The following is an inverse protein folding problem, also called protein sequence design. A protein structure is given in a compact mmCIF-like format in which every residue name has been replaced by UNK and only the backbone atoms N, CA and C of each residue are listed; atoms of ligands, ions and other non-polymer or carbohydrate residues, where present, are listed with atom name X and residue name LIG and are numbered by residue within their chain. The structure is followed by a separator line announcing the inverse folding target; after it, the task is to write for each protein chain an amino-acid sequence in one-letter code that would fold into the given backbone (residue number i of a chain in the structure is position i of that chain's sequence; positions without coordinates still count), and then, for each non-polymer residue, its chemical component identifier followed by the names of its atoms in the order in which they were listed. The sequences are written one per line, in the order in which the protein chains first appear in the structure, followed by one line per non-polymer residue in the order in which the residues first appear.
data_IF_247196958372
#
_entry.id   IF_247196958372
#
_cell.length_a   1.000
_cell.length_b   1.000
_cell.length_c   1.000
_cell.angle_alpha   90.00
_cell.angle_beta   90.00
_cell.angle_gamma   90.00
#
_symmetry.space_group_name_H-M   'P 1'
#
loop_
_entity.id
_entity.type
_entity.pdbx_description
1 polymer ?
#
# COMPACT_ATOMS: atom_id res chain seq x y z
N UNK A 1 24.01 7.58 -3.54
CA UNK A 1 22.90 6.92 -4.57
C UNK A 1 22.08 6.35 -3.38
N UNK A 2 20.51 6.90 -3.04
CA UNK A 2 19.28 6.53 -2.14
C UNK A 2 18.85 5.16 -2.81
N UNK A 3 18.99 4.41 -1.74
CA UNK A 3 17.76 3.08 -2.36
C UNK A 3 16.51 3.16 -1.94
N UNK A 4 15.43 2.93 -2.82
CA UNK A 4 14.08 2.72 -2.11
C UNK A 4 13.88 0.74 -2.24
N UNK A 5 12.93 0.18 -1.21
CA UNK A 5 12.87 -0.80 -1.71
C UNK A 5 11.03 -0.81 -1.40
N UNK A 6 10.78 -1.15 -2.29
CA UNK A 6 8.91 -0.75 -2.45
C UNK A 6 8.36 -2.73 -2.26
N UNK A 7 7.25 -2.80 -1.62
CA UNK A 7 6.41 -3.69 -1.79
C UNK A 7 5.54 -3.88 -2.38
N UNK A 8 4.93 -5.19 -3.46
CA UNK A 8 4.09 -5.08 -3.85
C UNK A 8 3.96 -4.23 -5.45
N UNK A 9 5.28 -4.78 -5.98
CA UNK A 9 5.65 -4.02 -7.60
C UNK A 9 4.97 -5.31 -8.78
N UNK A 10 4.35 -5.89 -8.46
CA UNK A 10 3.88 -6.94 -9.50
C UNK A 10 2.40 -6.05 -10.45
N UNK A 11 2.15 -5.25 -10.24
CA UNK A 11 1.03 -4.19 -10.49
C UNK A 11 0.81 -2.95 -9.82
N UNK A 12 -0.17 -2.24 -10.45
CA UNK A 12 -1.04 -1.10 -10.06
C UNK A 12 0.29 -0.26 -9.25
N UNK A 13 0.06 0.55 -8.14
CA UNK A 13 0.94 1.50 -7.32
C UNK A 13 2.45 1.65 -7.52
N UNK A 14 2.50 -0.20 -7.04
CA UNK A 14 3.90 -0.47 -6.81
C UNK A 14 4.70 -0.48 -7.99
N UNK A 15 3.65 -1.11 -8.97
CA UNK A 15 4.71 -1.19 -10.41
C UNK A 15 4.67 0.22 -10.65
N UNK A 16 3.98 1.03 -10.91
CA UNK A 16 4.09 2.75 -11.26
C UNK A 16 5.20 3.39 -9.89
N UNK A 17 5.07 2.84 -8.66
CA UNK A 17 6.12 4.02 -8.03
C UNK A 17 7.05 3.20 -8.79
N UNK A 18 7.53 1.83 -8.12
CA UNK A 18 8.95 1.59 -9.25
C UNK A 18 9.65 2.16 -10.04
N UNK A 19 8.77 2.14 -11.06
CA UNK A 19 9.27 2.61 -12.63
C UNK A 19 9.20 4.44 -12.57
N UNK A 20 8.76 4.75 -11.33
CA UNK A 20 8.68 6.58 -11.29
C UNK A 20 9.99 6.85 -10.41
N UNK A 21 10.66 5.95 -9.55
CA UNK A 21 11.45 5.94 -8.83
C UNK A 21 12.86 5.40 -9.64
N UNK A 22 12.95 4.40 -10.73
CA UNK A 22 14.04 4.62 -11.85
C UNK A 22 14.10 5.99 -12.47
N UNK A 23 13.03 6.54 -12.97
CA UNK A 23 12.99 7.22 -13.20
C UNK A 23 14.01 8.88 -13.37
N UNK A 24 14.00 8.52 -11.82
CA UNK A 24 14.55 9.57 -11.29
C UNK A 24 16.09 9.20 -10.86
N UNK A 25 16.60 7.93 -11.32
CA UNK A 25 18.04 7.63 -11.21
C UNK A 25 18.40 7.19 -9.43
N UNK A 26 17.18 6.89 -8.67
CA UNK A 26 16.78 6.00 -7.31
C UNK A 26 17.59 4.64 -8.19
N UNK A 27 17.98 4.18 -6.91
CA UNK A 27 18.35 2.70 -6.82
C UNK A 27 17.01 1.79 -5.87
N UNK A 28 16.29 0.83 -7.30
CA UNK A 28 14.80 0.59 -6.79
C UNK A 28 15.41 -1.28 -6.51
N UNK A 29 14.97 -1.74 -5.21
CA UNK A 29 14.53 -3.09 -5.22
C UNK A 29 13.18 -2.88 -4.65
N UNK A 30 12.57 -3.42 -5.96
CA UNK A 30 11.29 -3.46 -6.71
C UNK A 30 10.95 -5.13 -5.63
N UNK A 31 10.00 -5.34 -4.95
CA UNK A 31 9.61 -6.53 -4.74
C UNK A 31 8.35 -7.57 -4.99
N UNK A 32 8.15 -8.39 -4.88
CA UNK A 32 6.99 -9.47 -5.25
C UNK A 32 7.03 -10.66 -5.26
N UNK A 33 5.96 -11.08 -4.61
CA UNK A 33 5.94 -12.86 -4.28
C UNK A 33 6.57 -14.01 -5.03
N UNK A 34 6.26 -13.16 -6.94
CA UNK A 34 6.55 -14.29 -8.03
C UNK A 34 7.26 -13.32 -8.90
N UNK A 35 8.45 -13.34 -8.32
CA UNK A 35 9.66 -12.20 -9.90
C UNK A 35 9.68 -11.99 -11.02
N UNK A 36 8.94 -10.97 -11.75
CA UNK A 36 9.02 -10.88 -13.44
C UNK A 36 9.66 -9.99 -13.97
N UNK A 37 11.04 -10.09 -14.33
CA UNK A 37 11.86 -9.49 -15.01
C UNK A 37 11.62 -8.97 -16.41
N UNK A 38 9.98 -9.22 -16.67
CA UNK A 38 9.46 -8.32 -17.89
C UNK A 38 8.87 -7.43 -17.41
N UNK A 39 8.45 -6.69 -16.50
CA UNK A 39 7.82 -6.00 -16.08
C UNK A 39 8.75 -4.22 -15.69
N UNK A 40 9.64 -4.61 -16.40
CA UNK A 40 10.31 -2.99 -16.30
C UNK A 40 11.29 -3.11 -17.46
N UNK A 41 11.86 -1.99 -17.67
CA UNK A 41 13.09 -1.90 -18.38
C UNK A 41 14.57 -2.66 -17.89
N UNK A 42 15.23 -3.16 -18.59
CA UNK A 42 16.71 -3.64 -17.98
C UNK A 42 17.60 -1.86 -17.42
N UNK A 43 17.46 -2.25 -16.17
CA UNK A 43 18.83 -1.21 -15.83
C UNK A 43 19.63 -1.38 -14.15
N UNK A 44 20.47 -1.10 -14.61
CA UNK A 44 21.37 -1.23 -13.34
C UNK A 44 21.24 -1.17 -12.25
N UNK A 45 20.04 0.41 -12.01
CA UNK A 45 19.63 0.74 -10.65
C UNK A 45 18.25 -0.33 -10.43
N UNK A 46 17.58 -1.41 -10.81
CA UNK A 46 16.76 -2.21 -10.54
C UNK A 46 17.01 -3.88 -10.03
N UNK A 47 16.99 -3.86 -9.02
CA UNK A 47 16.81 -5.21 -8.34
C UNK A 47 15.28 -5.91 -8.06
N UNK A 48 14.81 -7.40 -8.23
CA UNK A 48 13.65 -7.34 -8.55
C UNK A 48 13.73 -8.61 -7.52
N UNK A 49 13.41 -8.57 -6.62
CA UNK A 49 13.38 -9.64 -5.23
C UNK A 49 11.96 -10.36 -4.92
N UNK A 50 12.18 -11.36 -4.59
CA UNK A 50 11.06 -12.36 -3.56
C UNK A 50 10.55 -11.86 -2.57
N UNK A 51 9.44 -11.13 -2.37
CA UNK A 51 8.96 -10.76 -0.95
C UNK A 51 7.41 -11.49 -0.89
N UNK A 52 7.57 -12.28 -0.24
CA UNK A 52 6.06 -12.23 0.94
C UNK A 52 6.32 -11.68 2.38
N UNK A 53 5.02 -10.37 2.63
CA UNK A 53 5.47 -9.29 3.74
C UNK A 53 4.69 -10.45 4.67
N UNK A 54 4.39 -11.74 4.89
CA UNK A 54 3.26 -12.57 5.80
C UNK A 54 4.86 -13.56 6.08
N UNK A 55 5.97 -13.77 5.53
CA UNK A 55 6.84 -14.77 6.00
C UNK A 55 8.16 -13.75 6.24
N UNK A 56 8.34 -14.13 8.13
CA UNK A 56 9.57 -13.62 8.24
C UNK A 56 10.95 -14.20 7.45
N UNK A 57 11.11 -15.01 7.18
CA UNK A 57 11.75 -15.17 6.09
C UNK A 57 12.42 -14.79 4.91
N UNK A 58 11.47 -14.72 4.66
CA UNK A 58 11.01 -14.10 2.65
C UNK A 58 11.63 -12.55 3.05
N UNK A 59 11.24 -11.91 3.98
CA UNK A 59 11.69 -10.69 4.82
C UNK A 59 12.81 -10.30 5.03
N UNK A 60 13.70 -11.53 5.69
CA UNK A 60 14.97 -11.06 6.00
C UNK A 60 15.74 -11.75 4.56
N UNK A 61 15.13 -12.24 3.62
CA UNK A 61 16.35 -12.88 2.59
C UNK A 61 16.05 -11.18 1.36
N UNK A 62 15.10 -10.99 1.77
CA UNK A 62 14.67 -9.47 0.58
C UNK A 62 15.78 -8.55 1.08
N UNK A 63 15.42 -8.24 2.92
CA UNK A 63 16.83 -7.19 3.17
C UNK A 63 17.84 -7.73 2.93
N UNK A 64 18.28 -8.78 3.39
CA UNK A 64 19.96 -9.27 2.93
C UNK A 64 20.46 -9.06 1.29
N UNK A 65 18.94 -9.46 0.45
CA UNK A 65 19.56 -8.78 -0.87
C UNK A 65 19.05 -7.43 -1.38
N UNK A 66 18.61 -6.55 -0.97
CA UNK A 66 18.56 -4.95 -1.16
C UNK A 66 19.79 -4.52 -0.32
N UNK A 67 20.34 -4.74 0.60
CA UNK A 67 21.35 -3.91 1.61
C UNK A 67 21.02 -2.98 2.06
N UNK A 68 21.36 -1.98 2.24
CA UNK A 68 21.22 -0.49 2.63
C UNK A 68 19.54 0.00 2.03
N UNK A 69 18.81 -0.13 2.51
CA UNK A 69 17.67 0.79 2.45
C UNK A 69 17.85 2.01 3.07
N UNK A 70 17.77 3.14 2.14
CA UNK A 70 17.01 4.70 2.81
C UNK A 70 15.73 4.95 3.00
N UNK A 71 15.14 4.49 1.37
CA UNK A 71 13.12 4.55 1.77
C UNK A 71 12.99 2.76 2.04
N UNK A 72 11.36 2.73 2.71
CA UNK A 72 10.82 1.69 2.82
C UNK A 72 9.26 2.26 1.87
N UNK A 73 8.87 1.52 1.25
CA UNK A 73 7.64 1.57 0.80
C UNK A 73 6.48 0.73 0.96
N UNK A 74 5.74 0.34 2.03
CA UNK A 74 4.95 -0.61 2.05
C UNK A 74 3.94 -0.33 1.34
N UNK A 75 3.49 -0.78 0.25
CA UNK A 75 2.52 -0.93 -0.85
C UNK A 75 1.68 -2.45 -0.90
N UNK A 76 2.39 -3.61 -0.29
CA UNK A 76 2.21 -5.08 -0.55
C UNK A 76 0.70 -4.66 0.42
N UNK A 77 -0.33 -5.05 -0.22
CA UNK A 77 -1.75 -5.33 0.05
C UNK A 77 -2.94 -5.89 -0.78
N UNK A 78 -3.72 -6.57 -0.01
CA UNK A 78 -4.90 -6.89 -0.48
C UNK A 78 -6.17 -6.18 -0.25
N UNK A 79 -7.25 -6.15 -1.18
CA UNK A 79 -8.66 -5.75 -1.12
C UNK A 79 -9.90 -6.58 -1.16
N UNK A 80 -10.68 -6.27 -0.58
CA UNK A 80 -11.87 -6.84 -0.06
C UNK A 80 -13.04 -6.11 -0.23
N UNK A 81 -14.18 -6.57 -0.64
CA UNK A 81 -15.43 -5.94 -0.58
C UNK A 81 -16.29 -6.78 -0.32
N UNK A 82 -16.79 -6.95 0.72
CA UNK A 82 -18.29 -7.75 0.70
C UNK A 82 -19.17 -6.88 2.38
N UNK A 83 -20.60 -6.88 2.95
CA UNK A 83 -21.04 -6.73 3.96
C UNK A 83 -20.40 -7.93 5.05
N UNK A 84 -20.47 -7.35 6.22
CA UNK A 84 -19.72 -7.54 7.70
C UNK A 84 -19.83 -8.94 7.52
N UNK A 85 -21.17 -9.63 7.88
CA UNK A 85 -21.80 -10.76 8.10
C UNK A 85 -21.09 -11.94 6.76
N UNK A 86 -21.36 -11.64 5.32
CA UNK A 86 -20.56 -11.88 4.48
C UNK A 86 -19.23 -12.31 4.26
N UNK A 87 -18.50 -11.41 5.19
CA UNK A 87 -16.75 -11.78 5.34
C UNK A 87 -16.51 -13.16 6.53
N UNK A 88 -16.06 -13.81 5.76
CA UNK A 88 -15.67 -15.05 7.01
C UNK A 88 -14.12 -14.24 8.10
N UNK A 89 -14.15 -15.21 8.78
CA UNK A 89 -12.96 -14.74 9.65
C UNK A 89 -11.63 -14.75 9.09
N UNK A 90 -11.88 -16.14 8.28
CA UNK A 90 -10.39 -16.51 7.38
C UNK A 90 -9.81 -14.98 6.53
N UNK A 91 -10.87 -14.72 5.78
CA UNK A 91 -10.97 -13.72 5.37
C UNK A 91 -10.12 -12.42 5.90
N UNK A 92 -11.11 -12.28 6.85
CA UNK A 92 -10.79 -10.99 8.13
C UNK A 92 -9.47 -11.03 8.17
N UNK A 93 -9.12 -12.68 8.89
CA UNK A 93 -7.41 -13.10 9.05
C UNK A 93 -6.20 -12.17 8.49
N UNK A 94 -6.47 -13.00 6.87
CA UNK A 94 -5.97 -12.69 5.63
C UNK A 94 -5.45 -11.24 5.53
N UNK A 95 -6.61 -10.60 5.70
CA UNK A 95 -5.99 -8.50 4.92
C UNK A 95 -5.59 -8.38 6.48
N UNK A 96 -5.67 -8.48 7.41
CA UNK A 96 -4.56 -7.88 9.02
C UNK A 96 -3.61 -8.76 8.35
N UNK A 97 -3.27 -9.93 8.57
CA UNK A 97 -1.98 -10.53 8.00
C UNK A 97 -0.89 -9.49 7.11
N UNK A 98 -1.68 -9.66 5.82
CA UNK A 98 -0.85 -9.12 4.40
C UNK A 98 -1.21 -7.38 4.89
N UNK A 99 -2.11 -6.77 5.10
CA UNK A 99 -1.92 -5.42 4.93
C UNK A 99 -1.43 -4.67 6.57
N UNK A 100 -1.84 -5.22 7.05
CA UNK A 100 -1.21 -4.84 8.51
C UNK A 100 0.02 -5.53 9.39
N UNK A 101 -0.36 -6.59 9.36
CA UNK A 101 1.24 -7.71 10.10
C UNK A 101 2.36 -7.23 9.24
N UNK A 102 2.11 -7.49 7.88
CA UNK A 102 2.84 -7.78 7.19
C UNK A 102 3.76 -6.37 7.04
N UNK A 103 3.10 -5.01 7.05
CA UNK A 103 3.44 -3.63 6.90
C UNK A 103 4.23 -3.67 8.51
N UNK A 104 4.07 -3.88 9.54
CA UNK A 104 4.23 -3.71 10.75
C UNK A 104 5.72 -4.64 10.65
N UNK A 105 5.71 -5.77 10.66
CA UNK A 105 7.06 -6.59 9.92
C UNK A 105 8.20 -5.82 9.20
N UNK A 106 7.77 -5.70 7.66
CA UNK A 106 8.33 -4.65 7.58
C UNK A 106 9.23 -3.79 7.81
N UNK A 107 8.34 -2.87 8.52
CA UNK A 107 8.80 -2.23 9.47
C UNK A 107 9.80 -2.69 10.95
N UNK A 108 9.74 -3.47 11.36
CA UNK A 108 10.31 -3.82 12.15
C UNK A 108 11.80 -4.42 11.67
N UNK A 109 11.67 -5.12 10.52
CA UNK A 109 12.55 -5.44 10.24
C UNK A 109 14.25 -4.60 9.26
N UNK A 110 13.50 -3.24 8.86
CA UNK A 110 14.49 -2.47 8.24
C UNK A 110 14.55 -1.21 9.30
N UNK A 111 13.99 -1.40 10.25
CA UNK A 111 13.97 0.22 11.59
C UNK A 111 15.49 -0.22 12.24
N UNK A 112 16.56 -1.22 12.08
CA UNK A 112 17.61 -1.35 13.47
C UNK A 112 18.44 -0.43 12.09
N UNK A 113 18.61 -0.54 11.07
CA UNK A 113 19.85 -0.27 9.90
C UNK A 113 19.78 1.22 10.11
N UNK A 114 17.68 1.68 10.01
CA UNK A 114 17.57 3.28 9.85
C UNK A 114 18.13 3.71 11.16
N UNK A 115 17.82 3.13 12.27
CA UNK A 115 18.12 3.70 14.08
C UNK A 115 19.82 3.81 13.95
N UNK A 116 20.69 3.14 13.34
CA UNK A 116 21.89 3.31 13.48
C UNK A 116 22.65 4.63 12.52
N UNK A 117 21.73 4.26 11.44
CA UNK A 117 22.37 5.51 10.35
C UNK A 117 21.44 6.96 10.84
N UNK A 118 20.90 6.93 11.50
CA UNK A 118 20.38 8.07 12.07
C UNK A 118 19.59 8.77 11.12
N UNK A 119 19.01 7.68 9.82
CA UNK A 119 18.95 8.19 8.72
C UNK A 119 17.59 7.32 8.01
N UNK A 120 16.31 7.63 7.62
CA UNK A 120 15.74 6.57 6.81
C UNK A 120 14.46 7.34 6.51
N UNK A 121 13.36 6.71 6.07
CA UNK A 121 11.90 7.03 5.46
C UNK A 121 11.34 5.82 5.04
N UNK A 122 9.66 5.96 5.96
CA UNK A 122 9.11 5.09 5.96
C UNK A 122 7.58 5.32 5.35
N UNK A 123 7.54 4.83 4.26
CA UNK A 123 6.06 5.31 3.32
C UNK A 123 4.63 4.08 3.66
N UNK A 124 3.59 4.32 4.09
CA UNK A 124 2.81 2.84 4.23
C UNK A 124 1.88 3.43 2.98
N UNK A 125 1.38 2.76 2.37
CA UNK A 125 0.03 3.13 1.24
C UNK A 125 -0.74 2.58 1.89
N UNK A 126 -2.00 3.36 2.39
CA UNK A 126 -3.06 2.61 3.12
C UNK A 126 -4.24 2.86 2.40
N UNK A 127 -5.25 3.88 2.54
CA UNK A 127 -6.52 3.75 1.48
C UNK A 127 -7.10 5.55 2.15
N UNK A 128 -8.01 5.91 1.76
CA UNK A 128 -8.77 7.03 1.58
C UNK A 128 -10.11 6.46 2.41
N UNK A 129 -10.19 5.17 2.20
CA UNK A 129 -11.55 4.42 2.84
C UNK A 129 -11.12 4.85 4.17
N UNK A 130 -10.32 5.12 4.68
CA UNK A 130 -10.32 5.46 5.91
C UNK A 130 -10.37 7.06 6.65
N UNK A 131 -10.95 7.92 5.42
CA UNK A 131 -11.01 8.97 5.86
C UNK A 131 -12.74 9.52 5.94
N UNK A 132 -13.10 8.56 5.27
CA UNK A 132 -15.05 8.66 5.62
C UNK A 132 -15.50 6.77 5.55
N UNK A 133 -16.59 6.43 6.11
CA UNK A 133 -17.35 5.35 6.54
C UNK A 133 -18.18 5.14 4.86
N UNK A 134 -17.44 3.74 4.34
CA UNK A 134 -17.81 3.43 3.39
C UNK A 134 -18.66 1.68 3.49
N UNK A 135 -20.06 1.80 3.02
CA UNK A 135 -20.87 0.50 3.01
C UNK A 135 -20.03 -0.80 2.28
N UNK A 136 -19.28 -1.81 2.89
CA UNK A 136 -18.91 -3.02 2.26
C UNK A 136 -17.58 -2.97 2.13
N UNK A 137 -16.64 -2.09 2.91
CA UNK A 137 -15.53 -2.05 3.21
C UNK A 137 -14.95 -2.14 4.39
N UNK A 138 -15.84 -2.19 5.49
CA UNK A 138 -15.81 -2.68 7.04
C UNK A 138 -14.15 -2.90 7.29
N UNK A 139 -13.95 -4.36 7.08
CA UNK A 139 -13.07 -5.11 7.24
C UNK A 139 -11.57 -4.55 6.76
N UNK A 140 -11.88 -4.16 5.33
CA UNK A 140 -10.81 -3.94 4.74
C UNK A 140 -10.03 -2.39 5.25
N UNK A 141 -11.52 -1.57 5.38
CA UNK A 141 -11.00 -0.47 6.26
C UNK A 141 -10.68 -0.53 7.86
N UNK A 142 -10.99 -1.81 8.46
CA UNK A 142 -10.17 -1.72 9.77
C UNK A 142 -8.80 -2.16 9.89
N UNK A 143 -8.50 -3.24 8.67
CA UNK A 143 -7.37 -3.20 8.41
C UNK A 143 -6.33 -1.98 7.76
N UNK A 144 -6.78 -1.43 6.98
CA UNK A 144 -5.96 -0.32 6.54
C UNK A 144 -5.76 0.94 7.67
N UNK A 145 -7.08 1.21 8.82
CA UNK A 145 -7.15 2.15 9.86
C UNK A 145 -5.94 1.65 10.74
N UNK A 146 -6.16 0.34 11.20
CA UNK A 146 -4.72 -0.22 12.04
C UNK A 146 -3.52 0.51 11.45
N UNK A 147 -3.29 0.00 10.15
CA UNK A 147 -2.15 0.80 9.65
C UNK A 147 -1.80 2.11 9.86
N UNK A 148 -2.96 2.88 9.66
CA UNK A 148 -2.62 4.83 10.01
C UNK A 148 -2.58 5.22 11.43
N UNK A 149 -3.01 4.16 12.19
CA UNK A 149 -3.30 4.45 13.82
C UNK A 149 -1.48 3.85 14.33
N UNK A 150 -1.09 2.95 13.41
CA UNK A 150 -0.01 2.75 14.09
C UNK A 150 1.50 3.20 13.75
N UNK A 151 1.34 3.84 12.63
CA UNK A 151 2.30 4.87 12.03
C UNK A 151 2.33 5.72 12.52
N UNK A 152 1.13 6.61 13.44
CA UNK A 152 0.87 7.59 13.90
C UNK A 152 1.95 7.74 15.19
N UNK A 153 1.73 6.00 15.91
CA UNK A 153 2.05 5.89 16.94
C UNK A 153 3.75 6.21 16.90
N UNK A 154 4.17 4.88 15.86
CA UNK A 154 5.36 4.83 15.16
C UNK A 154 6.20 6.27 15.07
N UNK A 155 5.27 7.06 14.58
CA UNK A 155 5.98 8.60 13.87
C UNK A 155 6.44 9.17 15.10
N UNK A 156 6.00 9.07 16.30
CA UNK A 156 6.31 9.53 17.49
C UNK A 156 7.60 9.04 18.51
N UNK A 157 7.89 7.81 18.37
CA UNK A 157 8.82 6.98 18.77
C UNK A 157 10.30 6.84 18.34
N UNK A 158 10.07 7.30 16.20
CA UNK A 158 10.93 7.33 15.51
C UNK A 158 12.38 8.63 14.77
N UNK A 159 10.82 9.42 16.01
CA UNK A 159 11.28 11.26 15.39
C UNK A 159 12.95 11.44 16.09
N UNK A 160 13.32 10.91 17.51
CA UNK A 160 14.67 10.93 17.80
C UNK A 160 15.44 10.26 17.35
N UNK A 161 15.22 9.52 16.41
CA UNK A 161 16.05 8.44 15.38
C UNK A 161 16.66 9.20 13.84
N UNK A 162 15.80 10.48 13.91
CA UNK A 162 15.74 11.10 12.26
C UNK A 162 15.22 10.00 11.53
N UNK A 163 14.17 9.32 11.43
CA UNK A 163 13.33 8.30 10.96
C UNK A 163 11.92 9.10 10.54
N UNK A 164 12.08 9.13 9.64
CA UNK A 164 10.51 9.73 9.42
C UNK A 164 9.63 9.08 8.71
N UNK A 165 8.33 8.78 9.12
CA UNK A 165 7.14 8.05 9.04
C UNK A 165 6.14 8.76 7.71
N UNK A 166 5.65 8.40 6.98
CA UNK A 166 4.42 9.05 6.19
C UNK A 166 3.45 8.22 5.61
N UNK A 167 2.26 8.33 5.73
CA UNK A 167 1.35 7.98 5.15
C UNK A 167 0.38 8.31 3.79
N UNK A 168 0.35 7.46 3.16
CA UNK A 168 -0.12 7.65 1.50
C UNK A 168 -1.40 7.04 1.52
N UNK A 169 -2.61 7.88 1.13
CA UNK A 169 -3.85 7.34 1.16
C UNK A 169 -4.48 7.90 -0.12
N UNK A 170 -4.02 6.60 -1.41
CA UNK A 170 -4.68 6.42 -2.35
C UNK A 170 -6.23 6.49 -2.73
N UNK A 171 -7.05 7.03 -3.36
CA UNK A 171 -8.41 7.01 -3.57
C UNK A 171 -8.75 6.09 -4.27
N UNK A 172 -9.90 6.03 -5.12
CA UNK A 172 -10.19 4.37 -5.72
C UNK A 172 -10.08 4.48 -7.41
N UNK A 173 -9.58 3.54 -7.62
CA UNK A 173 -8.32 2.75 -8.73
C UNK A 173 -8.95 1.48 -9.50
N UNK A 174 -10.15 1.53 -9.61
CA UNK A 174 -10.24 0.38 -10.60
C UNK A 174 -9.52 -0.35 -12.12
N UNK A 175 -8.74 0.36 -12.28
CA UNK A 175 -7.86 -0.34 -13.48
C UNK A 175 -6.76 -0.54 -13.15
N UNK A 176 -6.30 -1.08 -11.76
CA UNK A 176 -5.87 -1.57 -11.20
C UNK A 176 -5.99 -3.25 -10.84
N UNK A 177 -4.62 -4.31 -10.87
CA UNK A 177 -5.11 -5.39 -11.05
C UNK A 177 -5.55 -5.92 -9.18
N UNK A 178 -5.54 -4.50 -8.42
CA UNK A 178 -6.19 -4.93 -7.07
C UNK A 178 -7.27 -4.83 -6.66
N UNK A 179 -8.42 -4.52 -7.87
CA UNK A 179 -9.65 -4.41 -7.84
C UNK A 179 -10.22 -5.94 -8.38
N UNK A 180 -9.53 -6.30 -9.47
CA UNK A 180 -9.42 -7.26 -9.87
C UNK A 180 -9.35 -8.51 -9.27
N UNK A 181 -8.15 -8.57 -8.36
CA UNK A 181 -8.04 -9.94 -7.49
C UNK A 181 -9.03 -9.50 -6.09
N UNK A 182 -9.75 -8.34 -5.43
CA UNK A 182 -10.36 -8.29 -4.95
C UNK A 182 -11.44 -9.29 -5.30
N UNK A 183 -12.15 -8.78 -6.44
CA UNK A 183 -13.14 -9.24 -7.47
C UNK A 183 -13.37 -10.76 -7.32
N UNK A 184 -11.93 -11.68 -7.80
CA UNK A 184 -11.60 -12.96 -7.67
C UNK A 184 -12.06 -13.27 -6.25
N UNK A 185 -11.31 -12.63 -5.20
CA UNK A 185 -11.41 -13.35 -4.06
C UNK A 185 -13.23 -13.75 -3.80
N UNK A 186 -13.52 -12.29 -4.01
CA UNK A 186 -15.36 -12.53 -3.47
C UNK A 186 -16.06 -13.98 -4.47
N UNK A 187 -15.60 -13.97 -5.43
CA UNK A 187 -16.31 -14.84 -6.28
C UNK A 187 -16.12 -15.93 -6.13
N UNK A 188 -15.01 -16.57 -5.34
CA UNK A 188 -14.75 -17.38 -4.60
C UNK A 188 -15.36 -18.25 -3.11
N UNK A 189 -15.59 -17.13 -2.64
CA UNK A 189 -16.47 -16.88 -1.44
C UNK A 189 -18.19 -16.74 -1.75
N UNK A 190 -18.50 -16.50 -2.33
CA UNK A 190 -20.25 -16.94 -2.98
C UNK A 190 -20.90 -15.88 -2.87
N UNK A 191 -20.86 -14.39 -3.04
CA UNK A 191 -20.91 -13.67 -3.23
C UNK A 191 -21.41 -12.58 -2.34
N UNK A 192 -22.39 -11.52 -2.31
CA UNK A 192 -22.71 -11.16 -1.40
C UNK A 192 -24.09 -11.56 -0.57
N UNK A 193 -24.22 -11.26 0.49
CA UNK A 193 -25.42 -11.80 1.06
C UNK A 193 -27.08 -11.51 0.45
N UNK A 194 -27.98 -12.14 0.29
CA UNK A 194 -29.04 -11.63 -0.46
C UNK A 194 -30.26 -10.49 0.22
N UNK A 195 -29.70 -10.59 1.58
CA UNK A 195 -30.09 -9.39 2.32
C UNK A 195 -29.91 -8.12 2.15
N UNK A 196 -28.17 -8.32 1.42
CA UNK A 196 -27.66 -6.70 1.41
C UNK A 196 -27.81 -6.25 0.03
N UNK A 197 -28.72 -7.23 -1.03
CA UNK A 197 -29.13 -6.39 -2.17
C UNK A 197 -29.45 -4.89 -2.48
N UNK A 198 -30.23 -4.18 -1.99
CA UNK A 198 -30.66 -3.18 -2.10
C UNK A 198 -28.89 -2.09 -2.13
N UNK A 199 -28.21 -2.43 -0.52
CA UNK A 199 -26.74 -1.90 0.08
C UNK A 199 -26.16 -1.75 -1.19
N UNK A 200 -25.52 -3.47 -1.61
CA UNK A 200 -25.00 -3.63 -2.84
C UNK A 200 -25.03 -2.43 -4.10
N UNK A 201 -26.89 -2.56 -4.69
CA UNK A 201 -27.14 -2.10 -5.84
C UNK A 201 -26.92 -0.24 -5.18
N UNK A 202 -26.97 0.46 -4.47
CA UNK A 202 -26.71 1.68 -4.29
C UNK A 202 -25.49 2.10 -4.27
N UNK A 203 -24.34 1.10 -3.59
CA UNK A 203 -22.82 0.94 -3.58
C UNK A 203 -22.29 0.88 -5.22
N UNK A 204 -23.02 0.29 -5.99
CA UNK A 204 -22.32 0.04 -7.55
C UNK A 204 -23.25 1.30 -8.45
N UNK A 205 -24.36 1.86 -7.59
CA UNK A 205 -24.87 2.83 -8.80
C UNK A 205 -24.36 4.21 -8.47
N UNK A 206 -23.36 4.41 -7.39
CA UNK A 206 -22.89 5.27 -6.55
C UNK A 206 -21.53 5.80 -7.36
N UNK A 207 -20.81 4.26 -7.51
CA UNK A 207 -19.35 4.40 -8.73
C UNK A 207 -19.65 4.14 -9.88
N UNK A 208 -20.43 4.51 -10.35
CA UNK A 208 -21.10 4.52 -11.72
C UNK A 208 -21.37 5.35 -12.25
N UNK A 209 -21.28 6.46 -11.15
CA UNK A 209 -21.65 8.18 -11.72
C UNK A 209 -20.27 8.72 -11.24
N UNK A 210 -19.73 8.02 -10.86
CA UNK A 210 -18.12 8.93 -10.38
C UNK A 210 -17.67 9.39 -12.36
N UNK A 211 -17.06 9.92 -12.43
CA UNK A 211 -16.09 10.41 -13.77
C UNK A 211 -14.57 9.84 -13.44
N UNK A 212 -14.51 9.04 -14.57
CA UNK A 212 -13.03 8.67 -14.50
C UNK A 212 -11.51 9.45 -14.22
N UNK A 213 -12.11 11.17 -14.73
CA UNK A 213 -11.07 11.75 -14.58
C UNK A 213 -11.22 12.16 -12.56
N UNK A 214 -11.96 11.98 -11.58
CA UNK A 214 -11.69 12.15 -10.55
C UNK A 214 -11.23 11.04 -10.10
N UNK A 215 -11.24 9.57 -10.60
CA UNK A 215 -10.71 8.42 -10.06
C UNK A 215 -9.05 8.80 -9.71
N UNK A 216 -8.37 7.80 -9.02
CA UNK A 216 -6.84 8.05 -8.53
C UNK A 216 -6.13 7.56 -9.98
N UNK A 217 -5.22 7.37 -10.17
CA UNK A 217 -4.62 7.16 -11.37
C UNK A 217 -3.28 6.86 -10.24
N UNK A 218 -2.10 5.09 -10.96
CA UNK A 218 -1.48 5.02 -10.56
C UNK A 218 -0.02 6.01 -10.09
N UNK A 219 0.43 6.61 -11.47
CA UNK A 219 0.82 8.40 -11.19
C UNK A 219 0.46 9.04 -10.14
N UNK A 220 -0.92 9.15 -9.92
CA UNK A 220 -0.74 10.74 -8.87
C UNK A 220 -0.17 9.89 -7.02
N UNK A 221 -0.56 8.32 -7.00
CA UNK A 221 0.12 7.68 -5.71
C UNK A 221 1.84 7.39 -5.66
N UNK A 222 2.08 7.31 -6.92
CA UNK A 222 3.57 7.31 -7.55
C UNK A 222 4.55 8.60 -6.54
N UNK A 223 3.70 9.85 -7.43
CA UNK A 223 4.22 11.04 -7.03
C UNK A 223 3.77 11.30 -5.22
N UNK A 224 2.90 11.35 -4.85
CA UNK A 224 2.82 11.25 -3.63
C UNK A 224 3.97 10.37 -2.46
N UNK A 225 4.01 9.12 -3.06
CA UNK A 225 5.00 8.45 -2.42
C UNK A 225 6.44 8.85 -2.72
N UNK A 226 6.47 9.44 -3.56
CA UNK A 226 7.66 10.35 -4.09
C UNK A 226 7.94 11.53 -3.13
N UNK A 227 6.64 12.39 -3.27
CA UNK A 227 6.89 13.45 -1.89
C UNK A 227 6.93 13.20 -1.04
N UNK A 228 6.17 12.12 -0.42
CA UNK A 228 6.34 11.53 0.71
C UNK A 228 8.16 11.14 1.35
N UNK A 229 8.77 10.78 0.59
CA UNK A 229 9.77 9.98 0.26
C UNK A 229 11.27 11.29 0.41
N UNK A 230 10.89 12.32 -0.22
CA UNK A 230 11.64 13.36 -0.94
C UNK A 230 11.52 14.87 0.11
N UNK A 231 10.40 15.31 0.02
CA UNK A 231 10.39 16.50 0.87
C UNK A 231 10.26 16.11 2.48
N UNK A 232 11.08 16.77 3.15
CA UNK A 232 11.09 16.54 4.64
C UNK A 232 9.60 17.31 5.03
N UNK A 233 9.23 18.43 4.39
CA UNK A 233 8.04 19.12 4.68
C UNK A 233 6.65 18.24 4.62
N UNK A 234 6.28 17.36 3.81
CA UNK A 234 5.13 16.52 3.77
C UNK A 234 4.61 16.24 5.02
N UNK A 235 3.57 16.25 5.00
CA UNK A 235 2.19 15.96 5.85
C UNK A 235 2.62 14.82 6.68
N UNK A 236 2.15 14.16 7.54
CA UNK A 236 2.33 12.92 7.98
C UNK A 236 1.45 11.99 6.81
N UNK A 237 -0.18 12.42 6.83
CA UNK A 237 -1.05 11.79 6.12
C UNK A 237 -1.13 12.83 4.54
N UNK A 238 -0.77 12.16 3.47
CA UNK A 238 -1.19 12.55 2.53
C UNK A 238 -1.83 11.76 1.13
N UNK A 239 -3.24 12.35 0.99
CA UNK A 239 -4.13 11.99 -0.06
C UNK A 239 -3.03 11.99 -1.60
N UNK A 240 -3.92 10.66 -2.33
CA UNK A 240 -3.17 10.97 -3.19
C UNK A 240 -4.09 10.45 -4.40
N UNK A 241 -4.49 11.10 -5.41
CA UNK A 241 -5.84 11.19 -6.65
C UNK A 241 -6.78 12.29 -5.87
N UNK A 242 -7.51 13.04 -6.87
CA UNK A 242 -8.30 13.67 -6.95
C UNK A 242 -9.49 12.98 -5.80
N UNK A 243 -9.77 12.29 -5.89
CA UNK A 243 -11.10 11.15 -5.12
C UNK A 243 -10.76 11.77 -3.71
N UNK A 244 -9.58 11.60 -3.37
CA UNK A 244 -8.69 10.96 -1.91
C UNK A 244 -8.38 12.73 -1.26
N UNK A 245 -8.42 13.57 -2.58
CA UNK A 245 -8.16 15.21 -1.68
C UNK A 245 -9.82 15.53 -1.61
N UNK A 246 -10.92 15.14 -2.51
CA UNK A 246 -11.62 15.47 -1.63
C UNK A 246 -12.96 14.74 -0.91
N UNK A 247 -11.98 13.67 -0.56
CA UNK A 247 -12.49 13.13 1.30
C UNK A 247 -11.55 13.56 2.24
N UNK A 248 -10.72 14.37 2.57
CA UNK A 248 -9.78 14.45 3.22
C UNK A 248 -10.19 16.00 3.49
N UNK A 249 -11.26 17.11 2.79
CA UNK A 249 -11.36 18.12 3.09
C UNK A 249 -13.02 18.30 4.02
#
# INVERSE_FOLDING_TARGET
MKTVLITGCSSGFGLETASFFLAQDWKVVATMRAPRQDLFPPSQNLKIVALDVTSPESIDAALDAAGPVGVLVNNAGIGWLNAVEGTSMETARDLFETNTLGTIAMMQAVLPQMRERQEGVIVNVTSSVTLKPLPLLSVYTASKAAVNAFTESAALELEPFNVRVRIVLPGRAPQTRFSDTARSRFQKQGGFPEAYSSVVAGVFASWDNQSESALTQPGDVAEAVWRAATDPSSPLRIPAGADAEAMSG
#
